data_IF_547056775248
#
_entry.id   IF_547056775248
#
_cell.length_a   1.000
_cell.length_b   1.000
_cell.length_c   1.000
_cell.angle_alpha   90.00
_cell.angle_beta   90.00
_cell.angle_gamma   90.00
#
_symmetry.space_group_name_H-M   'P 1'
#
loop_
_entity.id
_entity.type
_entity.pdbx_description
1 polymer ?
#
# COMPACT_ATOMS: atom_id res chain seq x y z
N UNK A 1 10.98 13.69 -23.77
CA UNK A 1 9.66 12.65 -24.25
C UNK A 1 9.22 12.32 -22.98
N UNK A 2 9.40 12.78 -21.47
CA UNK A 2 9.03 12.38 -20.02
C UNK A 2 7.95 13.70 -20.44
N UNK A 3 7.90 14.97 -20.77
CA UNK A 3 7.13 16.03 -21.31
C UNK A 3 6.18 15.85 -21.92
N UNK A 4 5.94 14.91 -22.86
CA UNK A 4 4.97 14.52 -23.76
C UNK A 4 4.05 13.39 -22.92
N UNK A 5 4.56 12.50 -22.26
CA UNK A 5 3.36 11.42 -21.17
C UNK A 5 2.57 12.68 -20.49
N UNK A 6 3.69 13.27 -19.87
CA UNK A 6 3.24 14.42 -18.84
C UNK A 6 1.67 15.17 -19.70
N UNK A 7 1.92 16.35 -20.61
CA UNK A 7 1.14 16.46 -21.41
C UNK A 7 -0.06 15.83 -21.81
N UNK A 8 0.24 14.70 -22.25
CA UNK A 8 -0.94 13.89 -22.41
C UNK A 8 -2.05 12.94 -20.92
N UNK A 9 -1.03 13.39 -20.34
CA UNK A 9 -2.02 13.04 -18.99
C UNK A 9 -3.41 13.53 -19.07
N UNK A 10 -4.64 13.01 -18.68
CA UNK A 10 -5.84 13.63 -18.68
C UNK A 10 -5.51 14.68 -17.11
N UNK A 11 -6.59 15.92 -16.91
CA UNK A 11 -6.56 16.12 -15.79
C UNK A 11 -6.91 15.97 -14.87
N UNK A 12 -7.61 15.29 -15.04
CA UNK A 12 -8.49 14.36 -13.45
C UNK A 12 -7.66 13.91 -13.08
N UNK A 13 -6.50 12.91 -14.02
CA UNK A 13 -5.04 11.95 -13.05
C UNK A 13 -4.64 13.22 -12.28
N UNK A 14 -4.24 14.44 -12.36
CA UNK A 14 -3.68 15.21 -12.14
C UNK A 14 -4.31 15.81 -10.69
N UNK A 15 -5.58 15.94 -10.63
CA UNK A 15 -6.61 16.09 -9.20
C UNK A 15 -6.86 14.80 -8.73
N UNK A 16 -6.77 13.58 -9.13
CA UNK A 16 -6.77 12.73 -7.90
C UNK A 16 -5.44 12.60 -7.90
N UNK A 17 -4.25 13.06 -8.24
CA UNK A 17 -2.72 12.94 -7.57
C UNK A 17 -3.04 13.87 -6.29
N UNK A 18 -3.18 14.80 -7.00
CA UNK A 18 -3.23 16.14 -5.54
C UNK A 18 -3.92 16.14 -4.35
N UNK A 19 -5.28 15.21 -4.82
CA UNK A 19 -6.49 14.99 -3.84
C UNK A 19 -5.72 13.63 -2.86
N UNK A 20 -4.97 12.65 -3.28
CA UNK A 20 -4.18 12.02 -3.03
C UNK A 20 -2.98 11.97 -2.41
N UNK A 21 -2.05 13.17 -2.69
CA UNK A 21 -1.20 14.04 -2.04
C UNK A 21 -1.77 14.32 -0.59
N UNK A 22 -2.79 14.73 -0.44
CA UNK A 22 -3.33 15.81 0.60
C UNK A 22 -4.10 15.05 1.36
N UNK A 23 -4.66 13.21 1.16
CA UNK A 23 -4.96 12.19 1.72
C UNK A 23 -3.57 11.54 2.50
N UNK A 24 -2.82 11.52 1.58
CA UNK A 24 -1.54 11.19 2.36
C UNK A 24 -1.04 11.98 3.56
N UNK A 25 -1.19 13.37 3.32
CA UNK A 25 -0.62 14.47 3.98
C UNK A 25 -1.63 14.00 5.47
N UNK A 26 -2.85 14.25 5.57
CA UNK A 26 -3.77 13.58 6.23
C UNK A 26 -3.69 12.42 7.28
N UNK A 27 -3.63 11.54 6.09
CA UNK A 27 -2.53 10.66 7.42
C UNK A 27 -1.48 10.25 7.65
N UNK A 28 -0.90 11.10 7.47
CA UNK A 28 0.75 11.31 7.93
C UNK A 28 0.55 12.02 9.46
N UNK A 29 -0.64 12.58 9.39
CA UNK A 29 -0.99 13.60 10.89
C UNK A 29 -1.83 12.35 11.96
N UNK A 30 -1.38 12.72 13.40
CA UNK A 30 -1.53 11.91 14.61
C UNK A 30 -3.17 11.56 14.70
N UNK A 31 -3.41 10.62 14.52
CA UNK A 31 -5.09 10.26 14.22
C UNK A 31 -4.97 9.26 15.41
N UNK A 32 -6.36 9.49 16.00
CA UNK A 32 -7.38 8.10 16.94
C UNK A 32 -7.92 7.46 15.79
N UNK A 33 -7.62 6.06 16.11
CA UNK A 33 -8.39 4.58 14.92
C UNK A 33 -8.87 3.61 16.19
N UNK A 34 -10.02 3.38 15.98
CA UNK A 34 -10.26 2.14 16.69
C UNK A 34 -9.65 0.87 16.09
N UNK A 35 -9.06 -0.29 16.73
CA UNK A 35 -8.49 -1.25 17.12
C UNK A 35 -8.89 -2.19 15.54
N UNK A 36 -10.43 -1.98 15.33
CA UNK A 36 -10.64 -2.98 13.86
C UNK A 36 -10.39 -2.17 13.05
N UNK A 37 -11.04 -1.04 12.77
CA UNK A 37 -10.48 -0.54 11.59
C UNK A 37 -8.80 -0.62 10.95
N UNK A 38 -8.41 -0.04 12.35
CA UNK A 38 -6.49 -0.48 11.93
C UNK A 38 -6.30 -2.34 11.19
N UNK A 39 -6.85 -3.04 11.33
CA UNK A 39 -6.55 -4.27 10.70
C UNK A 39 -7.54 -4.73 9.64
N UNK A 40 -8.97 -4.30 9.61
CA UNK A 40 -9.59 -4.41 8.25
C UNK A 40 -9.49 -4.15 7.21
N UNK A 41 -9.08 -2.62 7.23
CA UNK A 41 -8.48 -1.88 5.92
C UNK A 41 -7.27 -2.25 5.21
N UNK A 42 -6.05 -2.13 6.07
CA UNK A 42 -5.13 -2.57 5.17
C UNK A 42 -5.10 -4.27 4.89
N UNK A 43 -5.91 -5.06 5.34
CA UNK A 43 -6.57 -6.51 5.14
C UNK A 43 -7.33 -6.42 3.58
N UNK A 44 -7.94 -5.25 3.00
CA UNK A 44 -8.95 -5.21 2.47
C UNK A 44 -7.74 -4.56 0.75
N UNK A 45 -6.95 -3.90 1.13
CA UNK A 45 -5.84 -3.40 0.60
C UNK A 45 -5.26 -4.15 0.23
N UNK A 46 -4.70 -5.20 0.85
CA UNK A 46 -3.84 -6.54 0.46
C UNK A 46 -4.81 -7.04 -0.14
N UNK A 47 -5.80 -7.88 -0.11
CA UNK A 47 -6.76 -9.01 -0.22
C UNK A 47 -6.99 -8.05 -2.41
N UNK A 48 -7.72 -6.57 -2.02
CA UNK A 48 -7.73 -6.13 -3.47
C UNK A 48 -6.13 -6.10 -4.85
N UNK A 49 -5.02 -6.31 -3.51
CA UNK A 49 -4.09 -6.29 -4.76
C UNK A 49 -3.75 -7.77 -4.98
N UNK A 50 -3.82 -8.48 -4.01
CA UNK A 50 -3.76 -9.83 -4.79
C UNK A 50 -4.42 -9.88 -5.56
N UNK A 51 -6.15 -9.57 -5.78
CA UNK A 51 -6.54 -9.79 -6.60
C UNK A 51 -6.33 -9.16 -8.04
N UNK A 52 -5.96 -8.12 -7.84
CA UNK A 52 -5.69 -7.46 -8.91
C UNK A 52 -4.76 -8.07 -9.82
N UNK A 53 -3.21 -8.40 -9.33
CA UNK A 53 -2.38 -9.48 -9.20
C UNK A 53 -2.58 -10.59 -10.34
N UNK A 54 -3.60 -11.41 -9.49
CA UNK A 54 -4.12 -12.49 -9.97
C UNK A 54 -5.22 -12.52 -11.23
N UNK A 55 -5.78 -11.28 -11.50
CA UNK A 55 -6.84 -11.23 -12.37
C UNK A 55 -5.78 -10.56 -13.59
N UNK A 56 -4.90 -9.52 -13.02
CA UNK A 56 -3.83 -8.91 -14.41
C UNK A 56 -3.39 -10.24 -14.99
N UNK A 57 -2.51 -11.01 -14.24
CA UNK A 57 -1.43 -12.29 -14.51
C UNK A 57 -2.04 -13.25 -15.17
N UNK A 58 -3.02 -13.53 -14.98
CA UNK A 58 -3.74 -14.74 -15.46
C UNK A 58 -3.46 -16.01 -14.73
N UNK A 59 -3.20 -15.47 -12.87
CA UNK A 59 -2.65 -16.29 -11.90
C UNK A 59 -1.13 -16.69 -12.24
N UNK A 60 -0.50 -16.00 -12.82
CA UNK A 60 0.57 -16.57 -13.16
C UNK A 60 1.67 -17.18 -11.43
N UNK A 61 2.19 -18.35 -11.66
CA UNK A 61 2.74 -18.63 -10.37
C UNK A 61 4.35 -18.06 -9.58
N UNK A 62 4.76 -16.96 -10.75
CA UNK A 62 6.01 -16.08 -10.89
C UNK A 62 5.39 -15.10 -9.87
N UNK A 63 4.19 -14.11 -10.67
CA UNK A 63 3.79 -13.03 -10.27
C UNK A 63 2.99 -13.33 -8.59
N UNK A 64 2.29 -14.53 -8.34
CA UNK A 64 1.82 -14.63 -6.95
C UNK A 64 3.05 -14.97 -6.06
N UNK A 65 4.28 -15.38 -6.70
CA UNK A 65 5.51 -15.69 -5.79
C UNK A 65 6.16 -14.50 -5.51
N UNK A 66 6.57 -13.75 -6.65
CA UNK A 66 7.18 -12.23 -6.30
C UNK A 66 6.00 -11.41 -5.36
N UNK A 67 4.45 -11.73 -5.29
CA UNK A 67 3.76 -11.21 -4.48
C UNK A 67 4.03 -11.13 -2.89
N UNK A 68 4.23 -12.40 -2.81
CA UNK A 68 4.05 -12.99 -1.70
C UNK A 68 5.73 -12.49 -1.04
N UNK A 69 6.96 -13.09 -1.79
CA UNK A 69 8.41 -12.22 -1.80
C UNK A 69 8.15 -11.03 -1.21
N UNK A 70 7.72 -10.19 -2.04
CA UNK A 70 7.09 -8.52 -1.54
C UNK A 70 6.36 -8.51 0.23
N UNK A 71 5.44 -9.47 0.43
CA UNK A 71 5.09 -9.31 1.90
C UNK A 71 5.56 -9.88 2.76
N UNK A 72 6.49 -10.68 2.14
CA UNK A 72 7.61 -10.94 3.48
C UNK A 72 8.42 -10.31 3.58
N UNK A 73 9.33 -9.23 2.77
CA UNK A 73 10.11 -8.09 2.55
C UNK A 73 9.43 -7.08 3.15
N UNK A 74 8.07 -6.51 3.03
CA UNK A 74 7.68 -5.35 3.64
C UNK A 74 7.40 -5.73 5.50
N UNK A 75 7.08 -7.00 5.67
CA UNK A 75 6.81 -7.30 7.20
C UNK A 75 8.39 -6.87 7.80
N UNK A 76 9.43 -7.89 7.20
CA UNK A 76 10.99 -8.06 7.78
C UNK A 76 11.02 -6.20 7.89
N UNK A 77 10.80 -5.72 7.02
CA UNK A 77 11.49 -4.16 7.23
C UNK A 77 10.67 -3.57 7.85
N UNK A 78 9.30 -3.64 8.24
CA UNK A 78 8.50 -2.86 9.37
C UNK A 78 8.83 -3.47 10.84
N UNK A 79 9.33 -5.00 11.05
CA UNK A 79 9.71 -5.44 11.76
C UNK A 79 11.10 -4.92 12.66
N UNK A 80 12.05 -4.76 11.36
CA UNK A 80 13.21 -3.99 11.83
C UNK A 80 13.09 -2.68 12.02
N UNK A 81 12.37 -1.84 11.29
CA UNK A 81 11.96 -0.29 11.77
C UNK A 81 10.57 -0.34 12.74
N UNK A 82 10.28 -0.58 13.67
CA UNK A 82 8.88 -1.09 14.11
C UNK A 82 8.37 0.69 14.63
N UNK A 83 6.61 0.87 13.96
CA UNK A 83 6.22 1.93 14.10
C UNK A 83 5.90 2.21 15.51
N UNK A 84 6.44 3.14 16.19
CA UNK A 84 6.07 4.11 17.49
C UNK A 84 4.89 4.28 17.34
N UNK A 85 3.77 3.39 18.27
CA UNK A 85 2.86 4.05 18.41
C UNK A 85 2.35 4.09 20.03
N UNK A 86 1.76 4.93 20.58
CA UNK A 86 1.68 5.59 21.95
C UNK A 86 0.21 5.31 22.16
N UNK A 87 -0.38 4.28 22.86
CA UNK A 87 -1.17 3.78 23.79
C UNK A 87 -1.95 4.88 23.65
N UNK A 88 -3.28 5.36 23.44
CA UNK A 88 -4.07 6.44 24.11
C UNK A 88 -4.66 5.87 25.04
N UNK A 89 -4.61 6.99 26.57
CA UNK A 89 -5.36 6.51 27.56
C UNK A 89 -6.63 5.96 28.15
N UNK A 90 -7.24 5.02 28.30
CA UNK A 90 -8.43 4.38 28.40
C UNK A 90 -9.58 4.58 27.35
N UNK A 91 -9.49 3.26 26.69
CA UNK A 91 -10.57 2.48 25.41
C UNK A 91 -9.63 2.10 24.89
N UNK A 92 -10.91 1.53 23.87
CA UNK A 92 -10.17 0.45 22.51
C UNK A 92 -9.56 1.58 21.42
N UNK A 93 -9.00 2.92 21.87
CA UNK A 93 -8.19 3.51 20.58
C UNK A 93 -6.87 3.79 20.81
N UNK A 94 -6.37 3.47 19.67
CA UNK A 94 -5.15 3.59 19.30
C UNK A 94 -4.36 5.08 18.62
N UNK A 95 -4.02 5.84 19.75
CA UNK A 95 -3.12 6.93 19.13
C UNK A 95 -1.98 6.80 18.07
N UNK A 96 -1.94 6.82 16.51
CA UNK A 96 -0.60 6.72 15.25
C UNK A 96 -0.30 7.81 15.60
N UNK A 97 0.72 8.41 16.12
CA UNK A 97 1.88 9.19 15.67
C UNK A 97 2.07 9.24 14.23
N UNK A 98 2.64 10.35 13.79
CA UNK A 98 2.26 10.77 12.39
C UNK A 98 3.64 10.19 12.08
N UNK A 99 3.47 9.52 10.66
CA UNK A 99 4.32 8.69 10.10
C UNK A 99 4.10 9.10 8.59
N UNK A 100 5.25 9.37 8.03
CA UNK A 100 5.24 9.48 6.45
C UNK A 100 5.08 8.00 5.36
N UNK A 101 5.13 6.68 6.00
CA UNK A 101 4.90 5.58 5.63
C UNK A 101 3.35 5.29 4.88
N UNK A 102 2.73 5.64 5.30
CA UNK A 102 1.12 6.10 4.39
C UNK A 102 1.12 6.66 3.61
N UNK A 103 2.27 7.78 3.46
CA UNK A 103 1.93 9.05 2.52
C UNK A 103 2.77 8.07 1.54
N UNK A 104 3.83 7.11 1.90
CA UNK A 104 4.89 7.23 0.56
C UNK A 104 4.14 5.82 -0.19
N UNK A 105 3.46 5.34 1.12
CA UNK A 105 2.82 3.90 0.06
C UNK A 105 1.63 4.40 -0.62
N UNK A 106 0.82 5.88 -0.42
CA UNK A 106 -0.30 6.10 -1.12
C UNK A 106 -0.09 6.41 -2.60
N UNK A 107 1.21 7.50 -2.07
CA UNK A 107 1.66 7.99 -3.54
C UNK A 107 2.72 7.00 -4.31
N UNK A 108 3.15 6.35 -3.54
CA UNK A 108 3.83 4.59 -4.58
C UNK A 108 3.32 4.27 -4.90
N UNK A 109 1.86 3.54 -4.32
CA UNK A 109 0.40 2.95 -5.17
C UNK A 109 0.16 3.49 -6.26
N UNK A 110 -0.35 4.90 -5.99
CA UNK A 110 -0.23 5.62 -7.29
C UNK A 110 0.20 5.56 -8.69
N UNK A 111 1.41 6.04 -7.84
CA UNK A 111 2.61 6.10 -9.22
C UNK A 111 2.59 4.95 -9.81
N UNK A 112 3.01 3.69 -9.12
CA UNK A 112 2.90 2.26 -9.97
C UNK A 112 1.78 1.67 -10.67
N UNK A 113 0.24 2.23 -9.98
CA UNK A 113 -0.71 1.66 -10.90
C UNK A 113 -1.07 2.54 -12.00
N UNK A 114 -0.37 4.09 -12.37
CA UNK A 114 -0.31 4.77 -13.27
C UNK A 114 0.87 4.41 -14.43
N UNK A 115 1.84 3.93 -13.89
CA UNK A 115 3.41 3.85 -14.70
C UNK A 115 2.43 2.44 -15.32
N UNK A 116 1.86 1.40 -14.22
CA UNK A 116 1.79 0.21 -15.18
C UNK A 116 0.15 0.37 -15.92
N UNK A 117 -0.59 0.89 -15.96
CA UNK A 117 -0.95 1.34 -17.06
C UNK A 117 -0.94 2.23 -18.11
N UNK A 118 -0.21 2.99 -18.34
CA UNK A 118 0.37 3.77 -19.07
C UNK A 118 1.46 2.77 -20.22
N UNK A 119 2.50 2.03 -19.61
CA UNK A 119 3.04 1.09 -19.82
C UNK A 119 2.28 0.23 -20.74
N UNK A 120 1.16 -0.17 -20.38
CA UNK A 120 0.12 -1.33 -21.08
C UNK A 120 -0.82 -0.38 -22.13
N UNK A 121 -0.84 0.44 -22.17
CA UNK A 121 -1.44 1.57 -23.21
C UNK A 121 -0.28 1.80 -24.41
N UNK A 122 0.66 1.56 -23.94
CA UNK A 122 1.91 2.19 -25.09
C UNK A 122 2.46 1.11 -25.30
N UNK A 123 2.41 -0.24 -24.80
CA UNK A 123 3.27 -1.34 -25.02
C UNK A 123 2.11 -2.57 -24.22
N UNK A 124 0.85 -3.47 -25.02
CA UNK A 124 -0.09 -4.00 -24.46
C UNK A 124 1.04 -5.25 -24.34
N UNK A 125 1.75 -5.70 -25.38
CA UNK A 125 2.66 -6.67 -25.31
C UNK A 125 3.60 -7.03 -24.32
N UNK A 126 4.25 -6.24 -23.24
CA UNK A 126 4.21 -6.60 -22.15
C UNK A 126 3.60 -7.11 -20.67
N UNK A 127 2.31 -7.10 -21.62
CA UNK A 127 1.39 -8.07 -20.13
C UNK A 127 1.18 -8.99 -20.29
N UNK A 128 1.89 -10.01 -21.10
CA UNK A 128 2.40 -11.23 -21.33
C UNK A 128 3.95 -11.39 -21.12
N UNK A 129 4.54 -10.57 -20.74
CA UNK A 129 5.97 -10.66 -19.99
C UNK A 129 6.17 -10.89 -19.06
N UNK A 130 6.31 -12.18 -18.58
CA UNK A 130 6.55 -12.78 -17.23
C UNK A 130 7.55 -11.70 -16.03
N UNK A 131 8.64 -11.32 -16.67
CA UNK A 131 9.44 -10.25 -15.79
C UNK A 131 8.27 -9.01 -15.41
N UNK A 132 7.81 -8.46 -16.50
CA UNK A 132 7.00 -7.28 -15.95
C UNK A 132 5.97 -7.70 -15.11
N UNK A 133 5.12 -8.49 -15.39
CA UNK A 133 4.35 -9.21 -14.37
C UNK A 133 5.05 -8.64 -13.08
N UNK A 134 5.99 -9.76 -12.50
CA UNK A 134 6.35 -10.30 -11.63
C UNK A 134 7.20 -9.20 -10.98
N UNK A 135 7.85 -7.87 -11.96
CA UNK A 135 8.02 -6.78 -11.09
C UNK A 135 7.15 -5.66 -10.69
N UNK A 136 5.77 -5.88 -11.13
CA UNK A 136 5.10 -5.41 -10.94
C UNK A 136 4.36 -5.91 -9.61
N UNK A 137 3.76 -6.92 -9.84
CA UNK A 137 3.43 -7.72 -8.29
C UNK A 137 4.30 -7.41 -7.21
N UNK A 138 5.41 -6.95 -7.36
CA UNK A 138 6.49 -7.34 -5.89
C UNK A 138 6.02 -6.11 -5.70
N UNK A 139 5.83 -4.69 -6.85
CA UNK A 139 5.43 -3.69 -6.37
C UNK A 139 4.67 -3.38 -5.24
N UNK A 140 3.38 -3.90 -6.34
CA UNK A 140 2.01 -3.22 -5.49
C UNK A 140 2.27 -4.37 -4.08
N UNK A 141 2.59 -5.71 -3.92
CA UNK A 141 3.00 -6.62 -2.79
C UNK A 141 3.53 -5.75 -1.68
N UNK A 142 4.97 -5.32 -2.18
CA UNK A 142 6.01 -4.42 -1.16
C UNK A 142 5.23 -3.28 -0.51
N UNK A 143 4.37 -2.56 -1.22
CA UNK A 143 3.49 -1.13 -0.81
C UNK A 143 2.74 -1.53 0.33
N UNK A 144 1.31 -2.89 -0.61
CA UNK A 144 0.51 -3.04 0.27
C UNK A 144 0.78 -3.66 1.61
N UNK A 145 1.44 -4.62 1.62
CA UNK A 145 2.19 -5.23 2.75
C UNK A 145 3.00 -4.07 3.72
N UNK A 146 3.74 -3.07 3.45
CA UNK A 146 4.37 -2.01 4.17
C UNK A 146 2.85 -1.67 5.12
N UNK A 147 1.52 -1.19 4.87
CA UNK A 147 0.57 -0.62 5.28
C UNK A 147 0.11 -1.91 6.10
N UNK A 148 -0.31 -2.65 5.78
CA UNK A 148 -0.61 -3.94 6.12
C UNK A 148 0.44 -4.78 7.69
N UNK A 149 1.63 -5.06 7.66
CA UNK A 149 2.56 -5.44 8.25
C UNK A 149 2.29 -3.73 9.51
N UNK A 150 2.44 -3.26 9.33
CA UNK A 150 2.88 -1.54 10.38
C UNK A 150 1.51 -1.85 11.59
N UNK A 151 0.35 -2.34 11.05
CA UNK A 151 -1.30 -1.88 11.03
C UNK A 151 -1.36 -3.21 12.21
N UNK A 152 -0.60 -4.20 11.95
CA UNK A 152 -0.56 -5.59 12.21
C UNK A 152 0.39 -5.46 13.76
N UNK A 153 1.46 -4.50 13.60
CA UNK A 153 2.40 -4.73 14.38
C UNK A 153 2.10 -3.83 15.11
N UNK A 154 1.36 -2.43 14.80
CA UNK A 154 0.67 -1.77 15.85
C UNK A 154 -0.10 -2.54 16.57
N UNK A 155 -1.27 -2.96 15.99
CA UNK A 155 -2.02 -3.97 17.12
C UNK A 155 -1.57 -4.75 17.91
N UNK A 156 -0.77 -5.70 17.72
CA UNK A 156 0.28 -6.43 18.60
C UNK A 156 0.33 -5.60 19.84
N UNK A 157 1.01 -4.66 19.37
CA UNK A 157 1.59 -3.76 20.67
C UNK A 157 0.86 -2.82 21.21
N UNK A 158 -0.60 -2.61 20.73
CA UNK A 158 -1.52 -1.92 21.78
C UNK A 158 -2.13 -2.94 22.96
N UNK A 159 -1.78 -2.59 24.32
CA UNK A 159 -2.39 -3.71 25.27
C UNK A 159 -3.43 -3.54 25.21
N UNK A 160 -3.61 -5.10 25.40
CA UNK A 160 -5.32 -5.50 24.77
C UNK A 160 -6.19 -4.80 26.22
N UNK A 161 -7.46 -4.64 25.68
CA UNK A 161 -8.29 -4.19 26.65
C UNK A 161 -8.60 -4.58 27.67
N UNK A 162 -8.66 -4.51 29.01
CA UNK A 162 -8.74 -5.88 29.88
C UNK A 162 -10.57 -5.58 29.89
N UNK A 163 -11.31 -6.54 29.85
CA UNK A 163 -12.23 -6.87 29.99
C UNK A 163 -12.66 -6.13 31.26
N UNK A 164 -13.53 -5.39 31.72
CA UNK A 164 -14.30 -5.27 32.57
C UNK A 164 -15.50 -5.75 32.92
#
# INVERSE_FOLDING_TARGET
>A
MLASILSHTPTWVRVVFAGLVVLGFRQARPRTVSRRRLIVLPLAVAGSSLYGVAMASGYSRLALAAWLLAMAVAFLLMRLAPPRGIPAGAGDSVRVPGSWVPMAVIVGLFVSRYAYRVMLAIHPEVQHAAGFMALFSFVFGLLGGLLLARSILLAARAPRPMAA
#
